data_IF_514243734811
#
_entry.id   IF_514243734811
#
_cell.length_a   1.000
_cell.length_b   1.000
_cell.length_c   1.000
_cell.angle_alpha   90.00
_cell.angle_beta   90.00
_cell.angle_gamma   90.00
#
_symmetry.space_group_name_H-M   'P 1'
#
loop_
_entity.id
_entity.type
_entity.pdbx_description
1 polymer ?
#
# COMPACT_ATOMS: atom_id res chain seq x y z
N UNK A 1 -9.49 11.69 13.59
CA UNK A 1 -9.17 12.19 12.89
C UNK A 1 -7.93 10.75 12.32
N UNK A 2 -8.25 9.96 11.06
CA UNK A 2 -7.32 8.77 10.88
C UNK A 2 -5.76 9.38 10.43
N UNK A 3 -4.85 8.47 11.45
CA UNK A 3 -3.42 9.13 11.02
C UNK A 3 -2.58 8.57 10.02
N UNK A 4 -1.33 9.34 9.36
CA UNK A 4 -0.83 7.99 8.09
C UNK A 4 -0.34 7.33 8.96
N UNK A 5 -0.06 7.21 10.42
CA UNK A 5 0.97 5.87 11.01
C UNK A 5 -0.31 4.81 11.07
N UNK A 6 -1.63 5.16 11.61
CA UNK A 6 -2.35 3.97 11.86
C UNK A 6 -3.09 3.30 10.35
N UNK A 7 -2.77 4.03 9.38
CA UNK A 7 -2.84 3.91 7.99
C UNK A 7 -1.58 3.23 7.40
N UNK A 8 -0.34 3.39 7.75
CA UNK A 8 0.97 2.67 7.62
C UNK A 8 0.46 1.21 8.02
N UNK A 9 0.41 1.12 9.48
CA UNK A 9 0.19 -0.35 9.74
C UNK A 9 -0.99 -1.29 9.42
N UNK A 10 -2.10 -0.61 9.30
CA UNK A 10 -3.56 -1.81 8.74
C UNK A 10 -3.00 -2.12 7.34
N UNK A 11 -2.34 -1.23 6.74
CA UNK A 11 -1.87 -1.45 5.30
C UNK A 11 -0.54 -2.41 5.56
N UNK A 12 -0.05 -2.22 6.40
CA UNK A 12 1.12 -3.57 6.22
C UNK A 12 0.50 -4.94 6.70
N UNK A 13 -0.49 -4.70 7.08
CA UNK A 13 -0.88 -6.28 7.63
C UNK A 13 -2.00 -6.42 6.03
N UNK A 14 -2.49 -5.80 5.59
CA UNK A 14 -3.44 -6.17 4.55
C UNK A 14 -2.71 -6.55 3.57
N UNK A 15 -1.23 -5.92 2.91
CA UNK A 15 -0.33 -6.37 1.89
C UNK A 15 -0.03 -7.62 2.17
N UNK A 16 -0.01 -7.50 3.45
CA UNK A 16 0.85 -9.61 4.11
C UNK A 16 0.30 -10.49 3.34
N UNK A 17 -1.52 -9.78 4.36
CA UNK A 17 -2.46 -10.96 4.08
C UNK A 17 -3.12 -11.04 2.51
N UNK A 18 -2.82 -9.99 1.66
CA UNK A 18 -3.38 -10.13 0.34
C UNK A 18 -2.29 -10.85 -0.40
N UNK A 19 -0.84 -10.71 -0.60
CA UNK A 19 -0.10 -11.16 -1.08
C UNK A 19 0.47 -12.90 -0.80
N UNK A 20 -0.18 -13.14 0.76
CA UNK A 20 0.69 -14.56 1.52
C UNK A 20 1.59 -14.62 2.10
N UNK A 21 2.47 -13.26 2.38
CA UNK A 21 3.59 -13.25 2.52
C UNK A 21 3.42 -13.36 3.92
N UNK A 22 4.25 -15.24 3.88
CA UNK A 22 4.12 -15.88 5.31
C UNK A 22 5.17 -15.78 5.90
N UNK A 23 6.15 -15.24 5.13
CA UNK A 23 7.78 -14.97 5.69
C UNK A 23 8.31 -13.35 5.55
N UNK A 24 7.13 -12.36 5.61
CA UNK A 24 7.20 -11.04 6.03
C UNK A 24 6.41 -10.54 7.55
N UNK A 25 6.92 -9.74 7.96
CA UNK A 25 6.19 -9.01 9.08
C UNK A 25 6.02 -8.10 8.81
N UNK A 26 4.99 -6.99 9.60
CA UNK A 26 4.94 -5.71 9.19
C UNK A 26 5.77 -5.10 10.28
N UNK A 27 6.84 -5.25 10.29
CA UNK A 27 7.61 -4.59 11.14
C UNK A 27 9.24 -5.15 10.34
N UNK A 28 9.34 -6.12 9.44
CA UNK A 28 10.25 -6.25 7.94
C UNK A 28 9.93 -5.20 7.01
N UNK A 29 8.54 -4.69 7.01
CA UNK A 29 8.61 -3.43 6.06
C UNK A 29 8.62 -2.30 6.64
N UNK A 30 9.59 -1.49 5.90
CA UNK A 30 9.97 -0.16 6.26
C UNK A 30 9.06 1.25 5.72
N UNK A 31 8.40 2.16 6.47
CA UNK A 31 7.68 3.02 5.72
C UNK A 31 7.97 3.65 5.01
N UNK A 32 9.54 3.86 4.82
CA UNK A 32 9.93 4.24 3.71
C UNK A 32 10.45 3.82 2.77
N UNK A 33 10.52 2.74 2.97
CA UNK A 33 11.23 1.51 2.20
C UNK A 33 10.49 1.22 1.02
N UNK A 34 11.79 0.59 -0.33
CA UNK A 34 10.64 0.28 -1.68
C UNK A 34 9.93 -0.39 -1.53
N UNK A 35 8.47 -0.67 -1.63
CA UNK A 35 7.39 -1.90 -1.21
C UNK A 35 7.29 -2.85 -2.37
N UNK A 36 7.70 -2.07 -3.74
CA UNK A 36 8.11 -2.95 -5.41
C UNK A 36 9.91 -3.41 -5.10
N UNK A 37 9.74 -4.30 -5.34
CA UNK A 37 11.22 -4.66 -5.55
C UNK A 37 11.88 -4.76 -4.50
N UNK A 38 12.87 -5.74 -4.49
CA UNK A 38 14.26 -5.68 -2.49
C UNK A 38 13.63 -7.25 -2.46
N UNK A 39 14.05 -6.57 -0.93
CA UNK A 39 13.83 -7.71 0.00
C UNK A 39 12.02 -8.33 0.06
N UNK A 40 11.04 -7.49 -0.10
CA UNK A 40 10.09 -7.48 0.32
C UNK A 40 9.55 -9.08 -0.75
N UNK A 41 10.28 -9.17 -1.93
CA UNK A 41 9.58 -9.96 -2.75
C UNK A 41 8.49 -9.52 -3.95
N UNK A 42 7.71 -8.54 -3.57
CA UNK A 42 6.45 -7.78 -4.64
C UNK A 42 6.87 -7.00 -5.53
N UNK A 43 6.24 -8.10 -6.66
CA UNK A 43 6.75 -8.13 -7.99
C UNK A 43 5.77 -6.71 -8.77
N UNK A 44 5.56 -7.08 -10.39
CA UNK A 44 4.95 -6.38 -10.65
C UNK A 44 3.80 -6.82 -10.75
N UNK A 45 2.72 -7.87 -10.69
CA UNK A 45 1.90 -8.65 -11.03
C UNK A 45 0.92 -8.60 -9.26
N UNK A 46 1.94 -8.36 -8.17
CA UNK A 46 1.77 -8.47 -6.63
C UNK A 46 0.75 -6.64 -7.03
N UNK A 47 1.79 -5.73 -7.13
CA UNK A 47 1.24 -4.96 -7.28
C UNK A 47 -0.49 -4.43 -7.78
N UNK A 48 -0.80 -5.08 -9.03
CA UNK A 48 -1.66 -4.74 -9.30
C UNK A 48 -2.83 -5.67 -8.12
N UNK A 49 -2.89 -6.73 -7.30
CA UNK A 49 -3.66 -7.14 -6.50
C UNK A 49 -3.40 -6.25 -5.15
N UNK A 50 -2.64 -5.64 -4.74
CA UNK A 50 -2.71 -4.56 -3.93
C UNK A 50 -3.13 -3.37 -4.57
N UNK A 51 -3.28 -2.77 -5.84
CA UNK A 51 -4.22 -1.95 -6.15
C UNK A 51 -5.45 -2.13 -6.45
N UNK A 52 -6.24 -3.39 -6.52
CA UNK A 52 -7.16 -3.99 -6.84
C UNK A 52 -8.25 -4.23 -5.20
N UNK A 53 -6.99 -4.33 -3.74
CA UNK A 53 -7.46 -4.43 -2.79
C UNK A 53 -7.58 -3.27 -2.20
N UNK A 54 -6.86 -1.87 -2.44
CA UNK A 54 -7.24 -0.64 -1.88
C UNK A 54 -8.61 0.05 -2.90
N UNK A 55 -8.52 -1.04 -4.37
CA UNK A 55 -9.73 0.10 -4.32
C UNK A 55 -10.97 -0.60 -4.20
N UNK A 56 -10.84 -1.63 -3.39
CA UNK A 56 -12.24 -2.36 -2.67
C UNK A 56 -12.06 -2.03 -1.41
N UNK A 57 -11.30 -1.88 0.05
CA UNK A 57 -11.48 -1.94 0.80
C UNK A 57 -11.48 -0.29 1.31
N UNK A 58 -10.56 0.29 0.42
CA UNK A 58 -10.73 1.47 0.72
C UNK A 58 -11.58 2.57 -0.60
N UNK A 59 -12.12 1.99 -1.42
CA UNK A 59 -12.85 3.27 -2.46
C UNK A 59 -11.59 3.92 -3.40
N UNK A 60 -10.69 3.77 -3.23
CA UNK A 60 -9.38 4.85 -3.81
C UNK A 60 -8.96 4.23 -5.20
N UNK A 61 -8.82 4.63 -6.34
CA UNK A 61 -8.47 4.45 -7.60
C UNK A 61 -7.37 4.91 -8.34
N UNK A 62 -6.90 3.55 -8.98
CA UNK A 62 -5.23 4.24 -8.95
C UNK A 62 -4.90 3.92 -10.63
N UNK A 63 -5.61 4.96 -11.22
CA UNK A 63 -5.99 5.11 -12.89
C UNK A 63 -4.38 4.76 -13.43
N UNK A 64 -3.34 4.70 -13.31
CA UNK A 64 -2.06 4.95 -13.99
C UNK A 64 -0.92 4.27 -13.70
N UNK A 65 -0.16 3.32 -14.51
CA UNK A 65 0.83 2.39 -13.89
C UNK A 65 1.86 3.16 -12.93
N UNK A 66 2.38 4.74 -13.56
CA UNK A 66 3.25 5.28 -12.88
C UNK A 66 2.73 5.80 -11.87
N UNK A 67 1.68 6.21 -12.01
CA UNK A 67 0.81 6.12 -10.40
C UNK A 67 0.87 5.18 -9.22
N UNK A 68 0.39 4.50 -9.93
CA UNK A 68 0.55 2.85 -9.20
C UNK A 68 2.51 2.92 -8.73
N UNK A 69 3.27 2.78 -9.74
CA UNK A 69 4.51 2.86 -9.13
C UNK A 69 4.85 4.03 -7.91
N UNK A 70 4.73 4.66 -8.36
CA UNK A 70 5.10 5.60 -7.62
C UNK A 70 3.84 5.79 -6.10
N UNK A 71 2.83 5.41 -5.94
CA UNK A 71 1.74 5.60 -4.87
C UNK A 71 2.65 4.10 -3.99
N UNK A 72 2.80 2.54 -4.72
CA UNK A 72 3.60 1.68 -3.92
C UNK A 72 5.23 2.09 -4.45
N UNK A 73 5.83 2.96 -4.27
CA UNK A 73 7.22 3.41 -3.84
C UNK A 73 7.35 3.41 -2.15
N UNK A 74 6.45 3.60 -1.35
CA UNK A 74 6.50 3.56 0.25
C UNK A 74 5.47 2.90 0.61
N UNK A 75 5.50 2.47 1.59
CA UNK A 75 4.08 2.39 2.55
C UNK A 75 3.76 3.87 3.08
N UNK A 76 4.37 4.80 3.20
CA UNK A 76 3.75 5.77 3.87
C UNK A 76 3.65 6.81 2.43
N UNK A 77 3.86 6.41 0.97
CA UNK A 77 3.22 7.30 0.03
C UNK A 77 1.98 6.68 -0.59
N UNK A 78 1.55 5.82 0.07
CA UNK A 78 0.16 4.76 -0.14
C UNK A 78 -0.85 5.29 0.78
N UNK A 79 -0.41 5.14 2.12
CA UNK A 79 -0.94 5.75 3.41
C UNK A 79 -1.56 6.72 3.07
N UNK A 80 -0.51 7.79 3.02
CA UNK A 80 -0.88 9.35 2.38
C UNK A 80 -1.42 9.35 1.06
N UNK A 81 -1.48 8.89 0.00
CA UNK A 81 -2.36 8.70 -0.66
C UNK A 81 -3.82 8.58 -0.41
N UNK A 82 -4.29 7.48 0.13
CA UNK A 82 -5.61 6.95 0.45
C UNK A 82 -5.96 8.15 1.51
N UNK A 83 -5.06 8.99 2.51
CA UNK A 83 -5.96 9.58 3.62
C UNK A 83 -6.12 10.72 2.97
N UNK A 84 -5.92 11.29 1.51
CA UNK A 84 -6.16 12.49 0.49
C UNK A 84 -7.31 12.48 -0.17
N UNK A 85 -7.35 11.34 -0.61
CA UNK A 85 -8.24 11.06 -1.54
C UNK A 85 -9.43 10.36 -0.92
N UNK A 86 -9.33 10.13 0.31
CA UNK A 86 -10.67 10.43 1.81
C UNK A 86 -10.89 11.52 1.76
N UNK A 87 -9.83 12.58 2.64
CA UNK A 87 -9.98 14.05 2.82
C UNK A 87 -11.01 14.60 1.77
N UNK A 88 -10.57 14.64 0.62
CA UNK A 88 -11.30 15.06 -0.61
C UNK A 88 -12.53 14.23 -0.88
N UNK A 89 -13.39 13.09 -0.59
CA UNK A 89 -14.58 12.77 -0.37
C UNK A 89 -15.37 12.73 0.87
N UNK A 90 -14.38 13.55 1.75
CA UNK A 90 -15.93 14.11 3.41
C UNK A 90 -15.94 15.30 3.53
#
# INVERSE_FOLDING_TARGET
MSTVEETIKDLKGKIIATLGLLDVTPEDIKDDDPLVGGETGIDSIDVLELVMMIEKDYGVKIDSKELGAKVFASVRTLATFILQVRASRA
#
